data_IF_395899919552
#
_entry.id   IF_395899919552
#
_cell.length_a   1.000
_cell.length_b   1.000
_cell.length_c   1.000
_cell.angle_alpha   90.00
_cell.angle_beta   90.00
_cell.angle_gamma   90.00
#
_symmetry.space_group_name_H-M   'P 1'
#
loop_
_entity.id
_entity.type
_entity.pdbx_description
1 polymer ?
#
# COMPACT_ATOMS: atom_id res chain seq x y z
N UNK A 1 3.88 11.74 -5.39
CA UNK A 1 2.88 10.91 -5.53
C UNK A 1 2.07 11.25 -4.12
N UNK A 2 0.86 11.11 -4.28
CA UNK A 2 0.34 10.94 -3.11
C UNK A 2 -0.56 9.54 -2.64
N UNK A 3 -1.07 8.98 -1.65
CA UNK A 3 -1.87 7.78 -1.02
C UNK A 3 -3.41 7.99 -1.19
N UNK A 4 -3.72 9.09 -1.40
CA UNK A 4 -5.30 8.89 -1.94
C UNK A 4 -5.19 8.32 -3.55
N UNK A 5 -6.32 7.37 -3.41
CA UNK A 5 -6.95 7.27 -5.09
C UNK A 5 -7.69 8.53 -5.50
N UNK A 6 -7.61 8.79 -6.72
CA UNK A 6 -6.77 8.43 -7.34
C UNK A 6 -5.25 8.79 -7.35
N UNK A 7 -4.00 8.25 -7.78
CA UNK A 7 -3.10 8.49 -7.63
C UNK A 7 -2.16 7.75 -9.08
N UNK A 8 -0.81 8.37 -9.49
CA UNK A 8 -0.12 8.00 -10.05
C UNK A 8 0.18 6.13 -10.20
N UNK A 9 0.37 5.77 -8.59
CA UNK A 9 0.41 4.23 -8.33
C UNK A 9 -0.60 3.66 -8.93
N UNK A 10 -1.85 4.28 -8.23
CA UNK A 10 -3.45 3.27 -8.84
C UNK A 10 -3.79 3.30 -10.34
N UNK A 11 -3.05 4.37 -11.49
CA UNK A 11 -3.50 4.45 -12.27
C UNK A 11 -3.85 2.38 -12.89
N UNK A 12 -2.88 1.71 -12.79
CA UNK A 12 -3.56 0.53 -13.37
C UNK A 12 -4.26 -0.28 -12.74
N UNK A 13 -4.51 -0.06 -11.51
CA UNK A 13 -5.66 -0.69 -10.64
C UNK A 13 -6.88 0.14 -11.49
N UNK A 14 -7.03 1.27 -11.68
CA UNK A 14 -8.18 2.04 -12.07
C UNK A 14 -8.29 1.32 -13.93
N UNK A 15 -7.31 1.24 -14.40
CA UNK A 15 -8.06 0.76 -15.66
C UNK A 15 -7.39 1.95 -16.41
N UNK A 16 -6.86 2.60 -16.46
CA UNK A 16 -6.24 3.78 -16.86
C UNK A 16 -4.93 3.75 -17.48
N UNK A 17 -4.23 2.46 -17.65
CA UNK A 17 -3.40 1.80 -18.42
C UNK A 17 -2.87 1.03 -19.01
N UNK A 18 -2.45 0.92 -20.22
CA UNK A 18 -1.99 -0.27 -20.78
C UNK A 18 -1.55 -1.23 -20.21
N UNK A 19 -1.27 -2.35 -20.62
CA UNK A 19 -0.94 -3.93 -20.03
C UNK A 19 0.83 -3.88 -19.59
N UNK A 20 1.15 -3.18 -20.88
CA UNK A 20 2.69 -3.16 -20.79
C UNK A 20 3.39 -1.89 -20.96
N UNK A 21 2.52 -0.76 -20.20
CA UNK A 21 2.78 0.46 -19.70
C UNK A 21 4.28 1.24 -19.34
N UNK A 22 5.03 1.02 -20.21
CA UNK A 22 6.42 1.62 -19.80
C UNK A 22 6.77 2.48 -18.89
N UNK A 23 5.77 4.14 -19.71
CA UNK A 23 5.98 4.86 -18.69
C UNK A 23 5.45 4.46 -17.35
N UNK A 24 4.24 4.19 -17.01
CA UNK A 24 3.40 3.79 -15.84
C UNK A 24 4.04 2.34 -15.18
N UNK A 25 5.20 1.83 -15.63
CA UNK A 25 6.44 1.23 -14.87
C UNK A 25 7.50 2.07 -14.61
N UNK A 26 8.03 3.01 -15.56
CA UNK A 26 8.67 4.00 -15.00
C UNK A 26 8.32 5.08 -13.87
N UNK A 27 7.08 5.28 -14.08
CA UNK A 27 6.41 6.43 -12.82
C UNK A 27 6.63 5.12 -11.39
N UNK A 28 6.00 4.11 -11.63
CA UNK A 28 5.69 3.31 -10.23
C UNK A 28 7.47 3.29 -9.83
N UNK A 29 8.26 2.81 -10.61
CA UNK A 29 10.28 2.77 -9.85
C UNK A 29 9.98 3.98 -8.94
N UNK A 30 9.55 5.02 -9.86
CA UNK A 30 10.11 6.96 -9.02
C UNK A 30 9.14 6.82 -8.16
N UNK A 31 7.90 6.74 -8.07
CA UNK A 31 7.01 6.71 -7.12
C UNK A 31 7.18 6.30 -5.29
N UNK A 32 7.64 4.66 -6.17
CA UNK A 32 8.02 4.11 -4.29
C UNK A 32 9.31 3.90 -4.36
N UNK A 33 10.02 5.28 -4.77
CA UNK A 33 11.31 5.52 -3.79
C UNK A 33 11.69 7.08 -3.56
N UNK A 34 13.17 7.34 -3.45
CA UNK A 34 13.35 7.78 -1.75
C UNK A 34 13.51 9.44 -2.92
N UNK A 35 12.77 9.61 -4.40
CA UNK A 35 12.83 10.77 -5.17
C UNK A 35 11.22 11.17 -4.94
N UNK A 36 10.04 10.71 -4.75
CA UNK A 36 9.35 10.99 -4.19
C UNK A 36 9.35 11.51 -2.68
N UNK A 37 8.96 12.88 -2.46
CA UNK A 37 9.05 12.99 -1.21
C UNK A 37 7.98 13.09 0.34
N UNK A 38 6.96 12.59 -0.71
CA UNK A 38 6.56 12.03 0.65
C UNK A 38 6.33 10.03 0.13
N UNK A 39 7.61 9.84 -0.28
CA UNK A 39 7.81 8.31 -0.17
C UNK A 39 8.74 7.97 1.07
N UNK A 40 7.94 7.39 2.48
CA UNK A 40 8.98 6.73 3.63
C UNK A 40 9.45 5.69 4.16
N UNK A 41 10.42 5.60 4.43
CA UNK A 41 11.23 4.07 4.83
C UNK A 41 11.47 4.08 6.04
N UNK A 42 10.60 3.20 6.75
CA UNK A 42 11.31 3.09 8.11
C UNK A 42 11.51 1.69 8.46
N UNK A 43 11.73 0.98 9.71
CA UNK A 43 11.50 -0.03 10.47
C UNK A 43 10.35 -0.87 9.95
N UNK A 44 9.01 -0.75 10.09
CA UNK A 44 7.96 -1.39 9.98
C UNK A 44 7.68 -1.49 8.78
N UNK A 45 7.32 -0.39 7.86
CA UNK A 45 7.21 -0.47 6.64
C UNK A 45 7.98 0.64 5.37
N UNK A 46 7.63 0.54 3.90
CA UNK A 46 8.30 1.40 3.55
C UNK A 46 6.76 1.59 2.59
N UNK A 47 6.29 2.62 2.37
CA UNK A 47 5.21 3.31 1.48
C UNK A 47 5.12 4.69 1.36
N UNK A 48 3.76 5.35 1.15
CA UNK A 48 3.57 7.09 0.10
C UNK A 48 2.77 7.44 1.26
N UNK A 49 2.90 8.32 1.38
CA UNK A 49 1.63 9.70 3.22
C UNK A 49 1.27 10.34 1.61
N UNK A 50 1.55 11.98 2.28
CA UNK A 50 1.16 12.32 1.63
C UNK A 50 1.29 14.08 2.90
N UNK A 51 1.09 15.58 2.27
CA UNK A 51 1.05 16.82 2.68
C UNK A 51 -0.07 16.56 4.29
N UNK A 52 -1.39 15.76 3.89
CA UNK A 52 -2.05 16.02 4.49
C UNK A 52 -1.79 15.54 6.37
N UNK A 53 -1.21 14.30 6.32
CA UNK A 53 -0.84 13.81 7.79
C UNK A 53 0.14 14.18 8.16
N UNK A 54 1.27 14.56 7.22
CA UNK A 54 2.52 15.01 7.92
C UNK A 54 3.59 14.06 7.20
N UNK A 55 4.71 14.27 7.40
CA UNK A 55 5.97 13.95 6.43
C UNK A 55 5.98 12.25 8.19
N UNK A 56 6.61 11.30 7.63
CA UNK A 56 6.84 10.31 7.98
C UNK A 56 5.94 9.33 8.01
N UNK A 57 4.43 9.44 7.85
CA UNK A 57 3.70 9.04 7.87
C UNK A 57 2.79 8.42 6.55
N UNK A 58 2.86 6.91 6.62
CA UNK A 58 2.67 6.10 5.34
C UNK A 58 1.43 5.48 5.48
N UNK A 59 0.67 5.78 4.45
CA UNK A 59 -0.56 5.04 4.18
C UNK A 59 -0.54 3.74 4.12
N UNK A 60 -1.74 2.81 4.37
CA UNK A 60 -1.74 1.90 4.03
C UNK A 60 -2.39 1.38 2.93
N UNK A 61 -3.47 2.27 2.59
CA UNK A 61 -3.88 2.13 1.08
C UNK A 61 -2.95 2.31 -0.09
N UNK A 62 -1.62 3.05 0.46
CA UNK A 62 -0.64 3.00 -0.84
C UNK A 62 0.21 1.76 -1.19
N UNK A 63 0.34 0.81 0.15
CA UNK A 63 0.73 -0.30 0.35
C UNK A 63 -0.35 -1.25 -0.26
N UNK A 64 -1.38 -1.13 -0.08
CA UNK A 64 -2.46 -1.95 -0.85
C UNK A 64 -2.60 -2.07 -2.25
N UNK A 65 -2.94 -0.49 -3.10
CA UNK A 65 -2.50 -0.14 -4.56
C UNK A 65 -1.08 -0.73 -5.09
N UNK A 66 0.21 -0.68 -4.20
CA UNK A 66 1.30 -1.27 -4.43
C UNK A 66 0.79 -2.97 -4.78
N UNK A 67 0.76 -3.44 -4.10
CA UNK A 67 0.11 -5.17 -4.06
C UNK A 67 -0.52 -4.78 -5.01
N UNK A 68 -2.15 -4.58 -5.28
CA UNK A 68 -2.79 -4.87 -6.46
C UNK A 68 -2.34 -4.13 -7.76
N UNK A 69 -1.15 -3.55 -7.86
CA UNK A 69 -0.95 -3.16 -9.10
C UNK A 69 0.47 -4.07 -9.41
N UNK A 70 0.65 -5.10 -8.36
CA UNK A 70 1.89 -5.85 -8.94
C UNK A 70 1.67 -6.98 -9.88
N UNK A 71 2.57 -7.77 -10.48
CA UNK A 71 2.98 -9.25 -10.81
C UNK A 71 3.59 -9.92 -10.18
N UNK A 72 4.76 -9.11 -9.13
CA UNK A 72 5.59 -9.86 -8.81
C UNK A 72 5.33 -10.43 -7.15
N UNK A 73 4.83 -11.70 -6.95
CA UNK A 73 4.58 -12.33 -5.88
C UNK A 73 5.02 -11.71 -4.63
N UNK A 74 6.44 -12.34 -4.82
CA UNK A 74 7.53 -11.23 -3.59
C UNK A 74 6.93 -10.26 -2.88
N UNK A 75 6.72 -8.92 -3.97
CA UNK A 75 6.14 -8.21 -3.73
C UNK A 75 4.98 -7.97 -3.02
N UNK A 76 4.11 -8.26 -3.38
CA UNK A 76 3.05 -9.06 -2.94
C UNK A 76 3.24 -8.95 -1.09
N UNK A 77 3.59 -10.72 -1.38
CA UNK A 77 4.03 -10.79 0.10
C UNK A 77 4.49 -9.75 0.79
N UNK A 78 5.89 -9.22 0.65
CA UNK A 78 5.94 -7.90 1.54
C UNK A 78 4.85 -6.85 1.60
N UNK A 79 4.15 -6.76 0.72
CA UNK A 79 2.99 -5.86 0.90
C UNK A 79 2.18 -6.49 2.26
N UNK A 80 1.88 -7.56 2.05
CA UNK A 80 1.00 -8.38 2.85
C UNK A 80 1.69 -8.14 4.70
N UNK A 81 2.87 -8.44 4.58
CA UNK A 81 3.77 -8.37 5.73
C UNK A 81 3.75 -6.86 6.42
N UNK A 82 3.91 -6.26 5.54
CA UNK A 82 4.06 -4.77 6.34
C UNK A 82 2.39 -4.53 7.03
N UNK A 83 1.30 -4.82 5.70
CA UNK A 83 0.12 -4.61 6.41
C UNK A 83 -0.63 -4.86 7.95
N UNK A 84 0.25 -6.72 7.89
CA UNK A 84 0.12 -7.17 8.87
C UNK A 84 0.48 -6.50 10.14
N UNK A 85 1.74 -6.00 9.98
CA UNK A 85 2.83 -5.64 10.53
C UNK A 85 2.29 -4.23 11.37
N UNK A 86 1.74 -3.38 10.94
CA UNK A 86 1.15 -2.00 11.05
C UNK A 86 0.14 -1.54 11.12
N UNK A 87 -1.21 -2.67 11.98
CA UNK A 87 -2.07 -2.79 12.17
C UNK A 87 -2.09 -2.22 13.90
N UNK A 88 -1.30 -1.81 14.67
CA UNK A 88 -1.44 -1.68 16.19
C UNK A 88 -2.09 -2.42 16.75
N UNK A 89 -2.18 -3.79 16.41
CA UNK A 89 -2.89 -4.40 17.27
C UNK A 89 -4.50 -4.55 17.03
N UNK A 90 -5.07 -3.28 16.50
CA UNK A 90 -6.77 -3.30 15.87
C UNK A 90 -6.81 -3.86 15.25
N UNK A 91 -6.94 -4.87 14.20
CA UNK A 91 -7.18 -5.31 13.52
C UNK A 91 -8.03 -4.64 12.11
N UNK A 92 -7.88 -3.27 12.02
CA UNK A 92 -8.02 -2.62 11.44
C UNK A 92 -7.09 -1.96 10.27
N UNK A 93 -7.24 -1.13 9.36
CA UNK A 93 -6.96 -0.53 8.43
C UNK A 93 -6.62 1.18 8.41
N UNK A 94 -6.06 1.79 9.33
CA UNK A 94 -5.97 3.18 9.51
C UNK A 94 -5.92 4.17 8.18
N UNK A 95 -5.79 5.60 8.83
CA UNK A 95 -5.24 6.46 7.62
C UNK A 95 -3.89 6.56 7.48
N UNK A 96 -3.40 6.78 8.12
CA UNK A 96 -2.09 7.21 8.36
C UNK A 96 -0.97 6.29 10.00
N UNK A 97 0.06 5.89 9.28
CA UNK A 97 0.80 5.37 10.27
C UNK A 97 2.60 5.80 10.68
N UNK A 98 2.55 6.29 11.90
CA UNK A 98 4.36 6.42 11.13
C UNK A 98 4.91 5.00 10.88
N UNK A 99 6.32 5.78 10.62
CA UNK A 99 7.05 4.97 9.75
C UNK A 99 7.74 4.22 10.38
N UNK A 100 8.38 4.24 11.60
CA UNK A 100 9.11 3.61 12.68
C UNK A 100 8.02 3.28 13.98
N UNK A 101 7.03 4.08 13.86
CA UNK A 101 5.79 3.37 15.07
C UNK A 101 4.51 2.89 14.72
N UNK A 102 4.34 2.28 14.75
CA UNK A 102 2.74 1.94 13.88
C UNK A 102 1.70 2.20 15.28
N UNK A 103 1.69 2.49 16.53
CA UNK A 103 1.29 2.46 17.38
C UNK A 103 0.64 3.96 17.43
N UNK A 104 1.86 4.65 16.60
CA UNK A 104 0.98 6.38 16.15
C UNK A 104 0.64 6.33 14.66
N UNK A 105 -0.61 6.45 15.05
CA UNK A 105 -1.60 6.51 13.77
C UNK A 105 -3.02 7.08 13.92
N UNK A 106 -3.14 7.68 12.44
CA UNK A 106 -4.68 8.44 12.44
C UNK A 106 -5.91 7.62 11.95
N UNK A 107 -6.79 8.12 12.22
CA UNK A 107 -8.38 7.28 12.05
C UNK A 107 -8.72 5.84 12.44
N UNK A 108 -8.35 5.49 13.70
CA UNK A 108 -8.30 4.18 14.15
C UNK A 108 -9.98 3.87 13.75
N UNK A 109 -11.08 4.28 12.66
CA UNK A 109 -12.15 3.85 12.03
C UNK A 109 -12.55 4.34 10.30
N UNK A 110 -11.54 3.64 9.37
CA UNK A 110 -11.69 4.18 8.01
C UNK A 110 -12.00 3.14 7.59
N UNK A 111 -13.32 3.30 6.91
CA UNK A 111 -13.85 1.93 6.06
C UNK A 111 -13.37 1.95 4.99
N UNK A 112 -13.28 2.80 4.10
CA UNK A 112 -12.30 3.10 2.68
C UNK A 112 -11.22 1.88 2.58
N UNK A 113 -10.56 2.26 3.61
CA UNK A 113 -9.30 1.62 4.03
C UNK A 113 -9.43 0.04 3.86
N UNK A 114 -10.48 -0.11 5.02
CA UNK A 114 -10.85 -1.52 5.74
C UNK A 114 -11.46 -2.13 4.19
N UNK A 115 -12.62 -1.59 3.42
CA UNK A 115 -12.96 -2.23 2.23
C UNK A 115 -11.98 -2.72 1.16
N UNK A 116 -10.41 -1.48 0.72
CA UNK A 116 -9.45 -2.04 -0.21
C UNK A 116 -8.84 -3.10 0.51
N UNK A 117 -8.50 -2.92 1.78
CA UNK A 117 -8.07 -4.21 2.41
C UNK A 117 -8.42 -5.64 1.68
N UNK A 118 -10.02 -5.54 2.19
CA UNK A 118 -10.96 -6.82 2.28
C UNK A 118 -10.70 -7.01 0.58
N UNK A 119 -10.82 -6.05 -0.34
CA UNK A 119 -10.68 -6.03 -2.21
C UNK A 119 -9.17 -6.97 -2.22
N UNK A 120 -8.23 -6.47 -1.63
CA UNK A 120 -7.26 -7.41 -2.12
C UNK A 120 -7.16 -8.78 -1.46
N UNK A 121 -7.23 -9.02 -0.24
CA UNK A 121 -7.48 -10.40 -0.22
C UNK A 121 -8.46 -11.22 -0.90
N UNK A 122 -9.64 -10.51 -1.23
CA UNK A 122 -10.71 -11.41 -2.26
C UNK A 122 -9.81 -11.52 -3.53
N UNK A 123 -8.96 -10.37 -4.09
CA UNK A 123 -8.59 -10.56 -4.82
C UNK A 123 -7.44 -11.40 -5.77
N UNK A 124 -6.67 -11.85 -4.19
CA UNK A 124 -5.46 -12.45 -4.36
C UNK A 124 -6.51 -14.06 -3.85
N UNK A 125 -7.19 -13.83 -3.13
CA UNK A 125 -7.71 -15.26 -3.08
C UNK A 125 -8.47 -15.89 -4.22
N UNK A 126 -8.83 -14.99 -5.55
CA UNK A 126 -9.34 -15.23 -6.36
C UNK A 126 -8.09 -15.78 -7.68
N UNK A 127 -6.91 -15.33 -7.43
CA UNK A 127 -6.12 -14.78 -8.75
C UNK A 127 -4.94 -15.86 -8.37
N UNK A 128 -4.29 -15.87 -6.90
CA UNK A 128 -2.84 -15.75 -6.52
C UNK A 128 -3.34 -16.73 -4.73
N UNK A 129 -3.82 -17.69 -4.74
CA UNK A 129 -4.58 -18.01 -3.43
C UNK A 129 -3.55 -18.83 -2.58
N UNK A 130 -2.25 -19.10 -3.22
CA UNK A 130 -1.59 -20.07 -2.78
C UNK A 130 -0.51 -18.84 -1.87
N UNK A 131 -0.66 -17.42 -1.89
CA UNK A 131 -0.21 -16.75 -1.18
C UNK A 131 -0.94 -16.23 -0.05
N UNK A 132 -2.11 -17.08 0.15
CA UNK A 132 -2.50 -16.97 1.36
C UNK A 132 -2.57 -18.09 2.50
N UNK A 133 -2.04 -18.61 1.80
CA UNK A 133 -2.10 -20.12 2.32
C UNK A 133 -0.80 -20.72 3.50
N UNK A 134 0.24 -19.06 3.55
CA UNK A 134 1.11 -19.49 4.06
C UNK A 134 1.21 -18.46 5.11
N UNK A 135 1.48 -18.44 6.75
CA UNK A 135 1.85 -17.69 7.69
C UNK A 135 3.17 -16.62 7.20
N UNK A 136 3.39 -15.69 7.43
CA UNK A 136 4.33 -14.40 7.17
C UNK A 136 3.70 -13.57 8.05
#
# INVERSE_FOLDING_TARGET
>A
DDSNVPSLLALKYLGLTKEDDVLYRNTRKFVLSGNNPYFFKGKYAEGIGGPHVGLDMIWPMTIIMRALTSENEEEIKNCLTMLKATHAGTGFMHEGFHKDDPKNFTRSWFAWANTLFGELIYTLYKTKPHLLAKEY
#
